data_IF_880503226304
#
_entry.id   IF_880503226304
#
_cell.length_a   1.000
_cell.length_b   1.000
_cell.length_c   1.000
_cell.angle_alpha   90.00
_cell.angle_beta   90.00
_cell.angle_gamma   90.00
#
_symmetry.space_group_name_H-M   'P 1'
#
loop_
_entity.id
_entity.type
_entity.pdbx_description
1 polymer ?
#
# COMPACT_ATOMS: atom_id res chain seq x y z
N UNK A 1 11.24 -7.61 -9.97
CA UNK A 1 10.26 -7.18 -9.43
C UNK A 1 9.07 -7.68 -10.84
N UNK A 2 7.95 -7.65 -10.12
CA UNK A 2 6.51 -7.53 -11.18
C UNK A 2 7.27 -6.95 -12.66
N UNK A 3 7.20 -5.64 -12.23
CA UNK A 3 7.67 -4.87 -13.78
C UNK A 3 8.79 -5.26 -14.41
N UNK A 4 10.19 -6.10 -14.24
CA UNK A 4 11.09 -6.88 -14.70
C UNK A 4 10.66 -7.77 -15.71
N UNK A 5 9.61 -8.64 -14.52
CA UNK A 5 9.30 -9.90 -15.33
C UNK A 5 8.21 -9.83 -16.15
N UNK A 6 7.27 -8.56 -16.18
CA UNK A 6 6.40 -7.96 -17.41
C UNK A 6 7.20 -6.96 -18.50
N UNK A 7 7.09 -5.76 -18.12
CA UNK A 7 6.88 -4.47 -18.58
C UNK A 7 8.54 -4.55 -18.95
N UNK A 8 9.29 -4.92 -18.59
CA UNK A 8 10.64 -4.76 -19.15
C UNK A 8 11.19 -6.18 -19.54
N UNK A 9 10.37 -7.15 -20.09
CA UNK A 9 10.83 -8.43 -20.39
C UNK A 9 10.38 -8.67 -21.56
N UNK A 10 11.24 -8.92 -22.34
CA UNK A 10 11.22 -8.68 -24.42
C UNK A 10 10.06 -9.63 -24.47
N UNK A 11 10.48 -10.93 -23.84
CA UNK A 11 9.44 -12.33 -24.40
C UNK A 11 8.09 -12.34 -23.83
N UNK A 12 7.67 -11.44 -22.34
CA UNK A 12 6.41 -11.17 -22.40
C UNK A 12 5.49 -10.69 -22.95
N UNK A 13 4.27 -10.74 -22.86
CA UNK A 13 3.06 -10.43 -24.02
C UNK A 13 3.07 -8.79 -23.58
N UNK A 14 3.26 -8.52 -22.26
CA UNK A 14 3.17 -7.18 -21.42
C UNK A 14 4.36 -6.25 -21.91
N UNK A 15 5.26 -6.44 -22.62
CA UNK A 15 6.43 -5.46 -22.88
C UNK A 15 5.97 -4.28 -22.71
N UNK A 16 6.67 -2.99 -22.24
CA UNK A 16 6.29 -2.03 -22.70
C UNK A 16 7.40 -1.20 -23.43
N UNK A 17 8.86 -1.88 -23.32
CA UNK A 17 9.92 -1.48 -24.09
C UNK A 17 11.02 -1.28 -23.25
N UNK A 18 12.46 -0.67 -23.77
CA UNK A 18 13.46 -0.88 -23.62
C UNK A 18 13.75 0.23 -21.94
N UNK A 19 12.80 0.81 -22.14
CA UNK A 19 13.08 2.30 -20.85
C UNK A 19 12.36 1.23 -19.38
N UNK A 20 11.75 -0.02 -19.78
CA UNK A 20 11.33 -0.97 -18.28
C UNK A 20 12.15 -2.31 -17.84
N UNK A 21 13.27 -2.52 -19.34
CA UNK A 21 14.33 -3.06 -18.37
C UNK A 21 15.70 -2.51 -17.70
N UNK A 22 16.04 -3.18 -16.83
CA UNK A 22 16.57 -2.78 -15.62
C UNK A 22 15.50 -1.67 -14.75
N UNK A 23 14.29 -2.24 -14.92
CA UNK A 23 13.69 -0.77 -13.96
C UNK A 23 13.76 -0.89 -12.47
N UNK A 24 13.93 -2.08 -11.94
CA UNK A 24 14.53 -2.11 -10.62
C UNK A 24 15.50 -1.73 -9.92
N UNK A 25 16.77 -1.65 -10.60
CA UNK A 25 18.15 -1.21 -10.62
C UNK A 25 17.83 0.60 -10.70
N UNK A 26 17.36 0.81 -11.37
CA UNK A 26 17.24 2.84 -11.58
C UNK A 26 16.26 2.88 -10.31
N UNK A 27 15.56 2.49 -9.84
CA UNK A 27 14.62 3.23 -8.82
C UNK A 27 15.24 2.89 -7.35
N UNK A 28 15.94 1.35 -7.44
CA UNK A 28 16.66 1.26 -5.85
C UNK A 28 17.88 2.74 -5.53
N UNK A 29 18.57 2.62 -7.00
CA UNK A 29 19.70 4.27 -7.00
C UNK A 29 19.08 5.25 -6.72
N UNK A 30 17.80 5.51 -6.96
CA UNK A 30 16.94 6.74 -6.20
C UNK A 30 16.68 6.60 -4.51
N UNK A 31 16.63 5.61 -4.06
CA UNK A 31 15.84 5.45 -2.69
C UNK A 31 16.91 5.91 -1.84
N UNK A 32 16.56 7.43 -1.30
CA UNK A 32 17.71 7.75 -0.09
C UNK A 32 17.47 7.53 1.38
N UNK A 33 16.38 6.54 1.50
CA UNK A 33 16.15 6.23 2.77
C UNK A 33 14.86 5.31 2.80
N UNK A 34 15.11 4.34 4.10
CA UNK A 34 14.04 3.47 4.32
C UNK A 34 13.56 3.73 5.61
N UNK A 35 12.00 4.01 5.77
CA UNK A 35 11.32 4.69 7.14
C UNK A 35 10.54 3.48 7.71
N UNK A 36 10.86 3.19 9.02
CA UNK A 36 10.25 1.94 9.79
C UNK A 36 8.61 2.55 9.54
N UNK A 37 7.97 3.71 9.53
CA UNK A 37 6.09 3.94 9.47
C UNK A 37 6.12 4.77 8.24
N UNK A 38 5.31 4.74 8.05
CA UNK A 38 4.16 5.22 6.48
C UNK A 38 4.43 6.85 7.02
N UNK A 39 4.26 7.07 8.26
CA UNK A 39 4.39 8.49 8.40
C UNK A 39 5.26 9.64 8.41
N UNK A 40 6.08 8.91 8.71
CA UNK A 40 7.79 9.50 7.95
C UNK A 40 7.82 9.74 7.06
N UNK A 41 7.15 8.69 6.23
CA UNK A 41 7.29 9.13 4.68
C UNK A 41 6.58 10.19 3.79
N UNK A 42 5.27 10.18 4.36
CA UNK A 42 4.83 11.58 3.92
C UNK A 42 4.90 12.47 4.71
N UNK A 43 5.36 12.89 5.97
CA UNK A 43 6.35 13.73 6.47
C UNK A 43 7.06 14.47 5.66
N UNK A 44 8.35 13.55 5.43
CA UNK A 44 9.31 13.62 4.28
C UNK A 44 9.39 13.98 3.31
N UNK A 45 7.90 13.68 2.74
CA UNK A 45 7.51 14.56 1.40
C UNK A 45 6.51 15.96 1.31
N UNK A 46 6.03 16.09 2.39
CA UNK A 46 5.57 17.22 2.88
C UNK A 46 6.40 18.51 2.82
N UNK A 47 7.46 17.87 3.60
CA UNK A 47 8.73 19.06 4.38
C UNK A 47 9.73 19.05 3.42
N UNK A 48 10.14 18.46 1.83
CA UNK A 48 10.63 18.45 1.06
C UNK A 48 12.23 17.98 1.01
N UNK A 49 12.61 17.23 2.42
CA UNK A 49 13.66 15.92 2.09
C UNK A 49 13.25 14.77 1.00
N UNK A 50 12.46 14.50 0.60
CA UNK A 50 12.25 13.99 -0.75
C UNK A 50 11.02 14.09 -1.23
N UNK A 51 11.33 13.52 -2.55
CA UNK A 51 10.65 13.99 -3.68
C UNK A 51 9.23 13.38 -4.06
N UNK A 52 9.33 11.94 -3.45
CA UNK A 52 8.33 10.67 -3.21
C UNK A 52 8.04 9.85 -2.50
N UNK A 53 7.59 9.27 -2.30
CA UNK A 53 7.78 8.01 -1.46
C UNK A 53 6.63 7.38 -1.76
N UNK A 54 6.59 5.80 -1.28
CA UNK A 54 5.90 4.19 -1.60
C UNK A 54 4.68 4.43 -0.13
N UNK A 55 4.05 4.89 -0.17
CA UNK A 55 2.88 4.47 1.40
C UNK A 55 1.53 3.95 0.33
N UNK A 56 0.75 3.55 1.96
CA UNK A 56 -0.49 3.09 1.30
C UNK A 56 -1.93 4.06 1.21
N UNK A 57 -2.55 3.58 0.37
CA UNK A 57 -3.54 4.73 0.23
C UNK A 57 -4.22 5.42 1.10
N UNK A 58 -4.88 4.83 2.09
CA UNK A 58 -4.88 5.54 3.05
C UNK A 58 -4.58 6.68 3.80
N UNK A 59 -2.92 6.45 3.75
CA UNK A 59 -2.00 7.66 4.45
C UNK A 59 -2.49 8.73 3.52
N UNK A 60 -2.18 8.21 2.24
CA UNK A 60 -2.28 9.56 1.05
C UNK A 60 -3.79 10.43 1.03
N UNK A 61 -4.48 9.43 1.78
CA UNK A 61 -6.15 10.15 1.96
C UNK A 61 -5.51 11.10 3.10
N UNK A 62 -5.16 10.23 4.16
CA UNK A 62 -5.31 10.95 5.47
C UNK A 62 -4.44 12.45 5.05
N UNK A 63 -3.10 12.52 4.76
CA UNK A 63 -3.18 14.14 4.00
C UNK A 63 -3.38 14.71 3.25
N UNK A 64 -3.74 14.31 2.76
CA UNK A 64 -5.15 15.11 1.42
C UNK A 64 -4.12 15.43 0.75
N UNK A 65 -4.33 16.78 0.66
CA UNK A 65 -4.14 18.15 -0.71
C UNK A 65 -2.35 18.43 -0.21
N UNK A 66 -2.05 17.56 0.74
CA UNK A 66 -0.62 18.16 0.87
C UNK A 66 0.82 17.26 0.37
N UNK A 67 0.12 16.17 -0.48
CA UNK A 67 0.72 15.43 -1.51
C UNK A 67 -0.38 15.39 -2.67
N UNK A 68 0.58 15.29 -3.63
CA UNK A 68 -0.09 14.43 -5.29
C UNK A 68 0.28 12.88 -5.19
N UNK A 69 -1.11 12.49 -5.22
CA UNK A 69 -0.68 10.86 -5.60
C UNK A 69 -1.54 10.40 -6.91
N UNK A 70 0.23 9.62 -7.15
CA UNK A 70 0.23 8.10 -8.15
C UNK A 70 0.04 7.04 -8.26
N UNK A 71 -0.94 6.27 -8.25
CA UNK A 71 -1.57 5.35 -8.49
C UNK A 71 -0.54 4.35 -9.40
N UNK A 72 0.10 2.91 -8.55
CA UNK A 72 0.88 1.94 -9.23
C UNK A 72 0.13 1.10 -9.59
N UNK A 73 -0.53 1.19 -11.30
CA UNK A 73 -1.01 -0.01 -11.67
C UNK A 73 -1.07 -1.41 -10.95
N UNK A 74 -2.65 -2.10 -11.11
CA UNK A 74 -2.60 -3.10 -9.95
C UNK A 74 -1.37 -4.59 -10.46
N UNK A 75 -1.54 -4.51 -11.70
CA UNK A 75 -0.61 -5.78 -12.26
C UNK A 75 0.85 -5.55 -12.17
N UNK A 76 1.10 -4.36 -11.71
CA UNK A 76 2.42 -4.50 -10.78
C UNK A 76 2.69 -4.10 -9.35
N UNK A 77 1.88 -3.30 -8.64
CA UNK A 77 1.48 -3.23 -7.84
C UNK A 77 1.26 -4.47 -6.34
N UNK A 78 1.93 -4.04 -5.17
CA UNK A 78 1.84 -5.01 -4.40
C UNK A 78 0.88 -4.69 -3.18
N UNK A 79 -0.07 -5.75 -3.35
CA UNK A 79 -1.56 -5.16 -2.31
C UNK A 79 -1.15 -5.70 -1.06
N UNK A 80 -1.30 -5.05 0.50
CA UNK A 80 -0.98 -5.18 1.11
C UNK A 80 -2.35 -5.75 1.89
N UNK A 81 -2.30 -6.83 2.52
CA UNK A 81 -3.36 -8.07 3.75
C UNK A 81 -3.25 -7.25 5.30
N UNK A 82 -4.37 -6.90 5.69
CA UNK A 82 -4.46 -6.28 7.11
C UNK A 82 -5.46 -7.08 7.50
N UNK A 83 -4.58 -8.32 8.66
CA UNK A 83 -5.76 -9.05 9.47
C UNK A 83 -6.13 -8.74 10.57
N UNK A 84 -6.89 -9.35 11.57
CA UNK A 84 -7.87 -9.20 12.46
C UNK A 84 -8.14 -9.91 13.16
N UNK A 85 -7.68 -9.98 14.58
CA UNK A 85 -7.67 -11.49 15.14
C UNK A 85 -8.33 -11.32 16.38
N UNK A 86 -8.90 -12.05 17.40
CA UNK A 86 -8.99 -12.31 18.33
C UNK A 86 -7.79 -12.52 19.44
N UNK A 87 -6.95 -11.74 20.64
CA UNK A 87 -6.11 -12.32 21.11
C UNK A 87 -6.56 -13.15 21.99
N UNK A 88 -5.71 -14.82 22.07
CA UNK A 88 -6.24 -15.60 23.19
C UNK A 88 -6.17 -15.48 24.72
N UNK A 89 -5.27 -14.25 25.44
CA UNK A 89 -4.94 -13.69 26.74
C UNK A 89 -6.47 -12.83 27.00
N UNK A 90 -7.36 -12.68 25.99
CA UNK A 90 -8.40 -11.52 26.39
C UNK A 90 -9.42 -11.96 27.44
N UNK A 91 -9.75 -11.05 28.56
CA UNK A 91 -10.51 -10.95 29.01
C UNK A 91 -11.92 -10.77 29.27
N UNK A 92 -12.08 -10.40 27.87
CA UNK A 92 -13.20 -10.19 27.42
C UNK A 92 -13.11 -10.92 25.89
N UNK A 93 -13.25 -12.14 26.33
CA UNK A 93 -14.12 -12.45 24.86
C UNK A 93 -14.93 -12.60 23.95
N UNK A 94 -15.91 -12.35 23.77
CA UNK A 94 -17.48 -12.06 23.57
C UNK A 94 -17.11 -10.63 23.15
N UNK A 95 -16.96 -9.73 23.74
CA UNK A 95 -16.54 -8.52 23.14
C UNK A 95 -15.74 -8.35 22.14
N UNK A 96 -14.66 -8.92 22.42
CA UNK A 96 -13.48 -9.08 21.05
C UNK A 96 -14.08 -10.40 19.78
N UNK A 97 -14.98 -10.84 20.05
CA UNK A 97 -15.26 -11.81 18.50
C UNK A 97 -16.13 -10.69 17.88
N UNK A 98 -17.64 -9.73 19.03
CA UNK A 98 -18.29 -9.21 18.48
C UNK A 98 -17.59 -7.65 17.54
N UNK A 99 -16.33 -7.52 18.12
CA UNK A 99 -15.91 -6.82 17.31
C UNK A 99 -14.80 -6.88 16.48
N UNK A 100 -14.55 -8.13 15.88
CA UNK A 100 -13.76 -8.89 14.93
C UNK A 100 -15.13 -8.87 13.60
N UNK A 101 -16.13 -9.63 14.37
CA UNK A 101 -17.25 -9.99 13.45
C UNK A 101 -17.69 -8.26 13.49
N UNK A 102 -18.08 -7.42 13.25
CA UNK A 102 -18.52 -5.74 12.76
C UNK A 102 -17.41 -5.64 11.72
N UNK A 103 -16.22 -5.73 11.96
CA UNK A 103 -14.97 -5.41 11.00
C UNK A 103 -15.13 -6.51 9.73
N UNK A 104 -15.53 -7.50 9.92
CA UNK A 104 -16.10 -8.49 8.62
C UNK A 104 -17.28 -8.19 8.23
N UNK A 105 -18.40 -7.34 8.80
CA UNK A 105 -19.56 -7.51 8.25
C UNK A 105 -19.86 -6.64 7.13
N UNK A 106 -21.12 -6.65 6.54
CA UNK A 106 -20.88 -5.60 4.93
C UNK A 106 -20.90 -4.13 5.78
N UNK A 107 -21.62 -3.72 6.69
CA UNK A 107 -21.15 -2.84 7.33
C UNK A 107 -19.61 -2.61 7.79
N UNK A 108 -19.15 -3.09 8.67
CA UNK A 108 -17.43 -2.60 8.94
C UNK A 108 -16.39 -2.88 7.36
N UNK A 109 -17.02 -3.48 6.08
CA UNK A 109 -16.28 -3.33 5.02
C UNK A 109 -16.60 -2.03 4.37
N UNK A 110 -17.87 -1.92 4.45
CA UNK A 110 -18.16 -0.21 3.78
C UNK A 110 -17.20 0.58 4.32
N UNK A 111 -17.30 0.87 5.63
CA UNK A 111 -16.58 1.69 6.09
C UNK A 111 -15.46 1.72 5.64
N UNK A 112 -14.52 0.82 5.85
CA UNK A 112 -13.49 0.12 5.26
C UNK A 112 -12.97 0.97 4.14
N UNK A 113 -14.14 0.54 3.58
CA UNK A 113 -13.46 1.35 1.88
C UNK A 113 -13.65 2.23 1.50
N UNK A 114 -14.44 2.98 2.45
CA UNK A 114 -14.46 5.06 2.48
C UNK A 114 -12.96 4.83 2.66
N UNK A 115 -12.30 4.61 3.65
CA UNK A 115 -10.77 5.04 4.31
C UNK A 115 -10.04 4.52 3.12
N UNK A 116 -10.27 3.39 2.11
CA UNK A 116 -9.22 3.30 0.97
C UNK A 116 -8.61 1.70 1.01
N UNK A 117 -9.32 0.96 2.13
CA UNK A 117 -9.03 -0.58 1.91
C UNK A 117 -9.84 -1.00 0.81
N UNK A 118 -9.11 -2.32 0.41
CA UNK A 118 -9.74 -3.01 -0.37
C UNK A 118 -11.29 -4.31 0.16
N UNK A 119 -11.55 -4.51 -0.84
CA UNK A 119 -12.31 -5.66 -0.24
C UNK A 119 -11.46 -6.63 0.61
N UNK A 120 -12.49 -7.62 1.71
CA UNK A 120 -11.71 -9.04 2.12
C UNK A 120 -11.69 -9.64 1.53
N UNK A 121 -10.53 -10.27 1.58
CA UNK A 121 -10.75 -11.99 0.65
C UNK A 121 -11.04 -13.00 1.25
#
# INVERSE_FOLDING_TARGET
SKIQKTWGNRSDPNYKGPQWEHYRDRIIKNIVSYEPMVISITTKVITGVVDAGIVFVFEAKFVGPKVQCVEIPSSVNTIGTFGIAVIKGTSNRDLAVKYVNFWLSEEGQRLLSEYGFGASE
#
